data_IF_627081605524
#
_entry.id   IF_627081605524
#
_cell.length_a   1.000
_cell.length_b   1.000
_cell.length_c   1.000
_cell.angle_alpha   90.00
_cell.angle_beta   90.00
_cell.angle_gamma   90.00
#
_symmetry.space_group_name_H-M   'P 1'
#
loop_
_entity.id
_entity.type
_entity.pdbx_description
1 polymer ?
#
# COMPACT_ATOMS: atom_id res chain seq x y z
N UNK A 1 46.94 4.18 18.03
CA UNK A 1 45.85 3.65 18.21
C UNK A 1 44.79 4.93 17.98
N UNK A 2 44.78 4.50 16.52
CA UNK A 2 43.18 5.51 16.26
C UNK A 2 42.07 5.07 16.47
N UNK A 3 41.63 6.16 17.07
CA UNK A 3 40.20 6.08 17.76
C UNK A 3 39.03 5.90 16.09
N UNK A 4 38.29 4.90 15.96
CA UNK A 4 37.22 4.97 15.23
C UNK A 4 36.25 6.00 15.58
N UNK A 5 36.17 7.04 15.50
CA UNK A 5 35.61 8.43 15.17
C UNK A 5 34.41 7.58 14.75
N UNK A 6 33.13 7.52 15.26
CA UNK A 6 32.07 7.48 14.56
C UNK A 6 31.72 8.68 14.01
N UNK A 7 31.67 8.34 13.12
CA UNK A 7 31.25 9.80 12.10
C UNK A 7 29.87 9.67 11.95
N UNK A 8 28.85 11.19 12.55
CA UNK A 8 27.72 11.32 13.01
C UNK A 8 27.52 12.55 11.99
N UNK A 9 26.12 12.34 11.16
CA UNK A 9 25.65 13.21 10.71
C UNK A 9 24.26 13.32 10.95
N UNK A 10 23.61 14.38 10.98
CA UNK A 10 22.04 14.50 11.10
C UNK A 10 20.90 13.53 9.71
N UNK A 11 20.33 12.87 10.87
CA UNK A 11 19.43 11.63 10.54
C UNK A 11 18.69 12.11 9.27
N UNK A 12 18.67 13.63 8.68
CA UNK A 12 18.02 14.52 7.62
C UNK A 12 18.95 14.28 6.62
N UNK A 13 20.59 14.03 6.57
CA UNK A 13 21.11 13.88 5.82
C UNK A 13 20.96 12.46 5.21
N UNK A 14 20.75 11.37 6.12
CA UNK A 14 20.82 10.20 5.48
C UNK A 14 19.48 10.00 4.68
N UNK A 15 18.35 9.83 4.81
CA UNK A 15 17.21 10.21 4.65
C UNK A 15 16.92 11.16 3.47
N UNK A 16 17.56 11.63 2.69
CA UNK A 16 17.51 12.17 1.48
C UNK A 16 19.05 11.55 1.01
N UNK A 17 20.07 11.00 1.47
CA UNK A 17 20.72 10.03 0.48
C UNK A 17 20.05 8.84 0.32
N UNK A 18 19.26 8.41 1.40
CA UNK A 18 18.53 7.05 1.13
C UNK A 18 17.06 7.37 -0.16
N UNK A 19 16.70 8.19 0.42
CA UNK A 19 15.73 8.57 -0.90
C UNK A 19 16.19 9.42 -2.56
N UNK A 20 17.46 9.12 -2.49
CA UNK A 20 18.28 9.31 -3.98
C UNK A 20 18.72 8.24 -4.65
N UNK A 21 18.91 7.31 -3.85
CA UNK A 21 19.30 6.08 -4.20
C UNK A 21 18.20 4.80 -4.19
N UNK A 22 16.78 5.21 -3.90
CA UNK A 22 15.64 4.79 -3.89
C UNK A 22 15.10 4.97 -5.69
N UNK A 23 15.39 3.91 -6.94
CA UNK A 23 14.72 4.45 -7.55
C UNK A 23 13.38 3.63 -8.18
N UNK A 24 13.06 2.30 -7.56
CA UNK A 24 11.77 1.33 -7.54
C UNK A 24 11.25 1.24 -6.16
N UNK A 25 9.80 1.48 -6.72
CA UNK A 25 8.44 0.89 -5.16
C UNK A 25 8.69 -0.32 -5.20
N UNK A 26 9.26 -0.21 -3.72
CA UNK A 26 9.13 -1.18 -2.48
C UNK A 26 7.93 -2.33 -2.67
N UNK A 27 6.69 -2.08 -3.34
CA UNK A 27 5.85 -2.60 -3.48
C UNK A 27 4.93 -3.47 -4.83
N UNK A 28 5.53 -2.50 -5.34
CA UNK A 28 4.86 -2.90 -7.60
C UNK A 28 5.84 -3.02 -8.47
N UNK A 29 7.75 -2.51 -7.49
CA UNK A 29 8.43 -2.47 -8.62
C UNK A 29 8.34 -1.01 -9.73
N UNK A 30 7.51 -0.25 -9.62
CA UNK A 30 7.56 0.26 -10.95
C UNK A 30 8.74 1.26 -10.42
N UNK A 31 9.19 2.06 -11.40
CA UNK A 31 10.43 3.14 -11.15
C UNK A 31 9.65 4.32 -10.85
N UNK A 32 10.35 4.91 -9.99
CA UNK A 32 10.16 5.97 -9.34
C UNK A 32 10.37 7.77 -9.68
N UNK A 33 9.22 7.99 -10.57
CA UNK A 33 9.46 9.84 -10.96
C UNK A 33 9.54 10.71 -9.53
N UNK A 34 8.84 10.18 -8.43
CA UNK A 34 8.32 11.03 -7.49
C UNK A 34 8.27 9.81 -6.15
N UNK A 35 9.40 9.46 -5.38
CA UNK A 35 8.95 8.76 -4.01
C UNK A 35 8.25 9.07 -3.00
N UNK A 36 7.44 8.52 -2.76
CA UNK A 36 7.10 8.82 -1.07
C UNK A 36 7.76 8.02 0.13
N UNK A 37 8.78 8.58 0.92
CA UNK A 37 9.47 7.78 2.18
C UNK A 37 8.39 7.83 3.24
N UNK A 38 8.12 6.24 3.59
CA UNK A 38 7.40 5.92 4.85
C UNK A 38 8.10 4.80 5.76
N UNK A 39 8.05 5.90 7.04
CA UNK A 39 8.83 5.53 7.96
C UNK A 39 7.52 4.72 8.71
N UNK A 40 7.90 3.24 9.31
CA UNK A 40 6.62 2.68 10.32
C UNK A 40 5.16 3.16 9.77
N UNK A 41 5.13 2.49 8.72
CA UNK A 41 3.81 2.91 8.50
C UNK A 41 3.22 4.54 7.87
N UNK A 42 4.18 5.37 8.30
CA UNK A 42 3.88 6.76 8.08
C UNK A 42 4.56 7.66 7.10
N UNK A 43 3.89 8.43 6.70
CA UNK A 43 4.62 9.13 5.63
C UNK A 43 5.23 10.27 6.07
N UNK A 44 6.69 10.65 5.95
CA UNK A 44 7.69 11.37 6.32
C UNK A 44 7.81 12.51 4.88
N UNK A 45 6.96 13.60 5.14
CA UNK A 45 7.48 15.10 4.21
C UNK A 45 8.80 15.39 4.72
N UNK A 46 8.93 16.35 3.40
CA UNK A 46 9.97 17.17 3.57
C UNK A 46 10.10 17.81 4.12
N UNK A 47 8.98 18.70 4.80
CA UNK A 47 9.00 19.43 5.99
C UNK A 47 9.58 18.51 7.17
N UNK A 48 9.03 17.54 7.38
CA UNK A 48 9.70 16.36 8.76
C UNK A 48 11.19 16.60 8.78
N UNK A 49 11.57 15.84 7.47
CA UNK A 49 12.78 15.12 7.14
C UNK A 49 13.62 16.41 7.14
N UNK A 50 13.57 17.88 6.99
CA UNK A 50 14.15 18.77 7.11
C UNK A 50 14.59 19.42 8.72
N UNK A 51 13.57 18.85 9.79
CA UNK A 51 13.72 19.20 11.09
C UNK A 51 14.34 18.16 11.67
N UNK A 52 14.88 16.88 11.00
CA UNK A 52 15.17 15.72 11.82
C UNK A 52 16.98 15.72 11.90
N UNK A 53 17.39 16.97 12.69
CA UNK A 53 19.17 17.31 12.73
C UNK A 53 19.56 16.76 14.01
N UNK A 54 18.90 15.67 14.43
CA UNK A 54 19.68 14.77 15.17
C UNK A 54 20.73 14.21 14.61
N UNK A 55 22.24 14.33 15.64
CA UNK A 55 22.94 13.54 15.11
C UNK A 55 23.30 11.82 15.53
N UNK A 56 22.86 11.16 13.99
CA UNK A 56 22.96 9.42 14.24
C UNK A 56 24.51 9.07 13.92
N UNK A 57 25.05 8.28 14.14
CA UNK A 57 26.29 7.15 13.18
C UNK A 57 25.67 6.38 12.57
N UNK A 58 26.12 5.10 11.51
CA UNK A 58 26.48 4.65 10.71
C UNK A 58 25.52 3.06 11.21
N UNK A 59 25.98 3.02 12.66
CA UNK A 59 25.33 1.44 12.97
C UNK A 59 23.93 1.65 12.90
N UNK A 60 23.35 3.15 13.68
CA UNK A 60 21.81 3.51 14.23
C UNK A 60 21.08 3.72 12.81
N UNK A 61 21.65 4.14 12.19
CA UNK A 61 21.36 4.63 10.51
C UNK A 61 21.11 3.29 10.27
N UNK A 62 21.24 2.14 9.62
CA UNK A 62 21.59 0.90 9.40
C UNK A 62 20.02 0.18 9.96
N UNK A 63 19.98 0.11 10.78
CA UNK A 63 18.83 -0.01 11.55
C UNK A 63 17.34 0.63 11.26
N UNK A 64 18.28 1.75 11.22
CA UNK A 64 16.66 2.49 10.83
C UNK A 64 16.52 2.47 9.01
N UNK A 65 17.02 1.64 8.22
CA UNK A 65 17.32 1.93 7.03
C UNK A 65 16.49 0.57 7.03
N UNK A 66 15.87 -0.55 7.52
CA UNK A 66 15.26 -1.81 7.36
C UNK A 66 13.65 -1.00 7.41
N UNK A 67 13.38 0.19 8.42
CA UNK A 67 12.11 0.48 8.83
C UNK A 67 11.50 1.46 7.46
N UNK A 68 12.21 2.20 6.59
CA UNK A 68 11.65 2.61 6.16
C UNK A 68 11.24 1.97 4.59
N UNK A 69 10.82 2.13 3.75
CA UNK A 69 9.82 2.18 2.59
C UNK A 69 9.86 3.07 1.73
N UNK A 70 9.97 2.69 0.45
CA UNK A 70 10.06 3.64 -0.96
C UNK A 70 9.23 3.13 -1.51
N UNK A 71 8.09 4.41 -1.56
CA UNK A 71 6.80 3.43 -2.37
C UNK A 71 6.35 4.87 -3.43
N UNK A 72 5.87 4.35 -4.23
CA UNK A 72 5.19 5.25 -5.34
C UNK A 72 3.59 5.68 -5.02
N UNK A 73 3.33 6.95 -5.10
CA UNK A 73 2.21 7.86 -4.74
C UNK A 73 1.07 6.82 -3.92
N UNK A 74 0.19 5.96 -4.85
CA UNK A 74 -0.30 4.87 -4.72
C UNK A 74 -0.22 3.99 -4.05
N UNK A 75 1.13 2.91 -3.72
CA UNK A 75 1.31 2.54 -3.06
C UNK A 75 1.47 3.09 -1.62
N UNK A 76 2.34 4.41 -1.27
CA UNK A 76 1.86 4.64 -0.33
C UNK A 76 0.06 5.32 -0.08
N UNK A 77 -0.49 5.25 -0.35
CA UNK A 77 -2.18 5.63 -0.51
C UNK A 77 -2.48 4.06 0.37
N UNK A 78 -1.98 3.36 0.07
CA UNK A 78 -2.47 2.00 0.31
C UNK A 78 -2.00 1.45 1.49
N UNK A 79 -0.68 1.55 1.58
CA UNK A 79 -0.26 1.14 2.97
C UNK A 79 -0.29 1.62 4.33
N UNK A 80 -0.33 3.31 4.31
CA UNK A 80 -0.82 3.92 5.31
C UNK A 80 -1.92 4.44 5.70
N UNK A 81 -2.72 4.26 4.51
CA UNK A 81 -4.70 3.86 5.37
C UNK A 81 -4.83 2.77 4.63
N UNK A 82 -4.62 1.60 5.53
CA UNK A 82 -5.25 0.38 5.26
C UNK A 82 -6.28 0.40 6.16
N UNK A 83 -7.77 1.03 5.81
CA UNK A 83 -8.52 0.81 6.94
C UNK A 83 -9.10 -0.64 6.72
N UNK A 84 -9.34 -1.25 7.99
CA UNK A 84 -9.88 -2.12 7.83
C UNK A 84 -11.28 -2.51 7.88
N UNK A 85 -11.62 -2.86 6.54
CA UNK A 85 -13.07 -2.94 6.08
C UNK A 85 -13.27 -4.21 6.05
N UNK A 86 -13.88 -4.85 4.61
CA UNK A 86 -14.47 -5.72 4.29
C UNK A 86 -13.40 -6.53 3.49
N UNK A 87 -12.72 -5.64 2.54
CA UNK A 87 -11.56 -5.98 1.48
C UNK A 87 -10.37 -5.90 2.32
N UNK A 88 -9.42 -6.79 1.75
CA UNK A 88 -8.39 -7.16 1.75
C UNK A 88 -7.01 -6.62 1.18
N UNK A 89 -7.46 -5.06 0.46
CA UNK A 89 -6.65 -4.40 -0.26
C UNK A 89 -5.41 -4.84 -0.62
N UNK A 90 -4.36 -4.80 0.12
CA UNK A 90 -3.01 -5.07 0.21
C UNK A 90 -3.06 -6.27 -0.25
N UNK A 91 -3.09 -7.19 0.02
CA UNK A 91 -2.95 -8.56 -0.60
C UNK A 91 -3.73 -9.15 -1.81
N UNK A 92 -4.58 -8.68 -2.12
CA UNK A 92 -5.06 -8.38 -3.33
C UNK A 92 -4.76 -7.56 -4.30
N UNK A 93 -3.92 -6.42 -4.06
CA UNK A 93 -3.00 -5.83 -4.63
C UNK A 93 -2.04 -6.41 -5.47
N UNK A 94 -1.28 -7.05 -4.49
CA UNK A 94 0.01 -7.93 -4.86
C UNK A 94 -0.34 -9.23 -5.61
N UNK A 95 -1.36 -9.42 -5.25
CA UNK A 95 -2.02 -11.08 -6.38
C UNK A 95 -2.03 -10.57 -7.65
N UNK A 96 -2.82 -8.99 -7.66
CA UNK A 96 -3.04 -8.57 -9.17
C UNK A 96 -1.62 -8.01 -9.77
N UNK A 97 -0.59 -7.96 -9.39
CA UNK A 97 0.95 -7.97 -9.51
C UNK A 97 1.51 -8.76 -9.75
N UNK A 98 1.23 -9.68 -8.86
CA UNK A 98 2.35 -10.84 -9.11
C UNK A 98 1.77 -12.76 -9.78
N UNK A 99 0.21 -12.09 -9.53
CA UNK A 99 -0.35 -13.94 -10.26
C UNK A 99 -0.44 -13.25 -11.69
N UNK A 100 -1.15 -12.10 -12.21
CA UNK A 100 -1.95 -11.38 -13.49
C UNK A 100 -0.83 -10.86 -14.30
N UNK A 101 -1.23 -11.11 -16.02
CA UNK A 101 -1.26 -9.71 -16.55
C UNK A 101 -1.20 -8.93 -16.56
N UNK A 102 -1.93 -8.19 -15.53
CA UNK A 102 -2.56 -7.02 -15.47
C UNK A 102 -1.84 -5.72 -15.56
N UNK A 103 -1.91 -4.98 -16.30
CA UNK A 103 -1.19 -3.25 -16.58
C UNK A 103 -1.28 -2.64 -15.06
N UNK A 104 -0.75 -1.93 -14.74
CA UNK A 104 -0.50 -0.92 -13.21
C UNK A 104 -1.51 -0.17 -13.26
N UNK A 105 -1.75 -0.22 -14.62
CA UNK A 105 -3.06 0.92 -14.42
C UNK A 105 -5.06 0.77 -13.92
N UNK A 106 -5.00 -1.04 -14.52
CA UNK A 106 -5.80 -1.65 -14.62
C UNK A 106 -6.15 -2.16 -13.28
N UNK A 107 -4.87 -2.46 -12.27
CA UNK A 107 -4.42 -3.13 -10.91
C UNK A 107 -5.23 -1.74 -10.36
N UNK A 108 -4.27 -0.94 -10.41
CA UNK A 108 -5.12 0.97 -9.44
C UNK A 108 -6.56 1.29 -9.72
N UNK A 109 -7.12 1.05 -10.93
CA UNK A 109 -8.39 1.26 -11.25
C UNK A 109 -9.22 0.09 -10.41
N UNK A 110 -9.13 -1.36 -10.17
CA UNK A 110 -9.83 -2.39 -9.43
C UNK A 110 -9.64 -2.40 -7.63
N UNK A 111 -8.38 -1.71 -7.74
CA UNK A 111 -7.71 -1.74 -6.06
C UNK A 111 -8.54 -0.48 -5.78
N UNK A 112 -9.21 0.65 -6.07
CA UNK A 112 -9.60 2.25 -6.45
C UNK A 112 -11.03 1.78 -6.12
N UNK A 113 -11.41 1.12 -6.71
CA UNK A 113 -12.76 0.52 -6.70
C UNK A 113 -13.13 -0.36 -5.76
N UNK A 114 -12.78 -1.01 -5.11
CA UNK A 114 -12.68 -1.93 -3.93
C UNK A 114 -12.70 -0.57 -2.96
N UNK A 115 -11.96 -0.35 -2.72
CA UNK A 115 -11.52 1.21 -1.98
C UNK A 115 -12.75 1.72 -1.40
N UNK A 116 -13.21 2.28 -2.33
CA UNK A 116 -14.81 2.94 -2.67
C UNK A 116 -15.92 1.80 -2.25
N UNK A 117 -15.73 0.96 -2.51
CA UNK A 117 -16.96 0.47 -2.12
C UNK A 117 -16.67 -0.46 -0.72
N UNK A 118 -15.66 -0.57 -0.06
CA UNK A 118 -15.11 -0.82 0.95
C UNK A 118 -15.77 0.45 2.40
N UNK A 119 -15.60 2.05 1.75
CA UNK A 119 -16.05 2.82 2.36
C UNK A 119 -17.93 2.79 2.07
N UNK A 120 -18.24 3.09 0.68
CA UNK A 120 -19.81 2.21 0.80
C UNK A 120 -20.60 1.20 1.85
N UNK A 121 -19.86 0.35 2.16
CA UNK A 121 -20.40 -0.57 3.13
C UNK A 121 -20.34 -0.14 4.32
N UNK A 122 -19.36 0.14 4.92
CA UNK A 122 -18.74 0.64 5.75
C UNK A 122 -19.76 1.81 6.47
N UNK A 123 -19.98 2.47 5.94
CA UNK A 123 -21.31 4.13 6.08
C UNK A 123 -23.18 3.34 5.72
N UNK A 124 -22.74 2.02 5.04
CA UNK A 124 -24.08 1.12 5.13
C UNK A 124 -24.45 0.52 6.18
N UNK A 125 -23.42 -0.06 7.17
CA UNK A 125 -23.16 -1.02 8.11
C UNK A 125 -23.41 -2.31 7.70
N UNK A 126 -23.06 -2.91 6.73
CA UNK A 126 -23.35 -3.73 5.92
C UNK A 126 -22.74 -5.22 6.50
N UNK A 127 -23.75 -5.92 6.83
CA UNK A 127 -23.65 -7.07 7.88
C UNK A 127 -22.90 -8.12 7.29
N UNK A 128 -21.41 -8.38 8.29
CA UNK A 128 -20.97 -9.12 7.85
C UNK A 128 -20.87 -10.85 7.73
N UNK A 129 -22.17 -11.12 7.99
CA UNK A 129 -22.09 -12.55 7.93
C UNK A 129 -22.77 -12.62 6.45
N UNK A 130 -23.32 -11.76 5.55
CA UNK A 130 -23.74 -11.52 4.40
C UNK A 130 -22.26 -11.55 3.21
N UNK A 131 -21.38 -10.58 4.02
CA UNK A 131 -20.42 -10.81 3.12
C UNK A 131 -18.93 -12.37 3.50
N UNK A 132 -19.03 -12.76 4.16
CA UNK A 132 -18.35 -14.41 4.57
C UNK A 132 -19.01 -15.74 3.75
N UNK A 133 -19.96 -15.16 2.74
CA UNK A 133 -20.52 -16.13 1.79
C UNK A 133 -19.55 -16.64 0.24
N UNK A 134 -20.29 -17.82 -0.06
CA UNK A 134 -19.46 -17.95 -1.40
C UNK A 134 -20.26 -17.41 -2.37
N UNK A 135 -20.03 -16.96 -3.75
CA UNK A 135 -20.36 -15.42 -4.52
C UNK A 135 -20.78 -14.53 -3.61
N UNK A 136 -19.46 -13.86 -3.00
CA UNK A 136 -19.57 -12.86 -2.58
C UNK A 136 -20.17 -11.14 -3.83
N UNK A 137 -19.51 -11.24 -4.98
CA UNK A 137 -19.66 -10.53 -6.19
C UNK A 137 -21.25 -10.80 -6.50
N UNK A 138 -21.97 -11.25 -6.51
CA UNK A 138 -23.47 -11.52 -6.99
C UNK A 138 -24.33 -10.67 -5.64
N UNK A 139 -23.83 -11.06 -4.71
CA UNK A 139 -24.35 -10.58 -3.32
C UNK A 139 -24.23 -9.33 -3.27
N UNK A 140 -23.39 -8.43 -3.56
CA UNK A 140 -23.08 -7.40 -3.12
C UNK A 140 -23.85 -6.41 -4.56
N UNK A 141 -23.82 -6.95 -5.97
CA UNK A 141 -24.37 -6.47 -6.93
C UNK A 141 -25.73 -6.22 -6.46
N UNK A 142 -26.43 -7.30 -6.10
CA UNK A 142 -28.05 -7.16 -5.71
C UNK A 142 -28.30 -6.70 -4.51
N UNK A 143 -27.86 -6.45 -3.89
CA UNK A 143 -27.54 -5.23 -2.49
C UNK A 143 -27.30 -3.80 -2.67
N UNK A 144 -26.61 -3.77 -3.21
CA UNK A 144 -26.30 -1.86 -3.78
C UNK A 144 -26.72 -1.51 -5.13
N UNK A 145 -27.72 -0.15 -4.67
CA UNK A 145 -28.68 0.57 -5.76
C UNK A 145 -27.61 0.44 -6.84
N UNK A 146 -28.12 0.52 -7.99
CA UNK A 146 -28.19 0.34 -9.61
C UNK A 146 -27.17 1.57 -10.39
N UNK A 147 -26.62 2.58 -9.57
CA UNK A 147 -25.93 3.55 -10.45
C UNK A 147 -24.69 3.05 -10.68
N UNK A 148 -23.97 1.97 -10.05
CA UNK A 148 -22.40 1.76 -10.18
C UNK A 148 -21.94 0.10 -10.54
N UNK A 149 -22.92 -0.19 -11.05
CA UNK A 149 -22.92 -2.04 -11.49
C UNK A 149 -21.82 -2.33 -12.18
N UNK A 150 -21.34 -1.20 -13.74
CA UNK A 150 -20.75 -2.07 -14.58
C UNK A 150 -18.87 -1.60 -13.86
N UNK A 151 -18.99 -0.49 -12.94
CA UNK A 151 -17.79 -0.48 -12.76
C UNK A 151 -17.25 -1.34 -11.52
N UNK A 152 -17.51 -1.94 -10.42
CA UNK A 152 -16.93 -2.29 -9.66
C UNK A 152 -17.29 -4.61 -10.16
N UNK A 153 -18.37 -4.48 -10.86
CA UNK A 153 -18.50 -6.11 -10.66
C UNK A 153 -17.11 -6.77 -11.54
N UNK A 154 -16.25 -5.95 -12.41
CA UNK A 154 -14.91 -6.94 -12.30
C UNK A 154 -13.81 -6.86 -11.57
N UNK A 155 -14.25 -5.79 -10.36
CA UNK A 155 -12.38 -5.86 -9.68
C UNK A 155 -13.66 -6.92 -8.37
N UNK A 156 -15.19 -7.18 -8.30
CA UNK A 156 -15.49 -8.13 -7.18
C UNK A 156 -15.12 -9.44 -8.03
N UNK A 157 -15.24 -9.70 -8.92
CA UNK A 157 -14.95 -10.64 -9.59
C UNK A 157 -13.16 -11.01 -9.68
N UNK A 158 -12.45 -10.56 -9.63
CA UNK A 158 -11.49 -10.32 -9.69
C UNK A 158 -10.92 -10.69 -7.99
N UNK A 159 -11.41 -10.15 -7.47
CA UNK A 159 -11.69 -10.16 -5.51
C UNK A 159 -11.82 -11.70 -5.45
N UNK A 160 -12.93 -12.09 -5.80
CA UNK A 160 -13.67 -13.58 -5.86
C UNK A 160 -12.46 -14.61 -5.91
N UNK A 161 -11.45 -14.17 -7.72
CA UNK A 161 -10.92 -15.09 -7.68
C UNK A 161 -9.66 -15.23 -6.47
N UNK A 162 -9.22 -13.85 -6.34
CA UNK A 162 -7.94 -13.86 -5.31
C UNK A 162 -8.34 -14.57 -4.29
N UNK A 163 -9.94 -14.70 -3.71
CA UNK A 163 -10.41 -15.18 -2.31
C UNK A 163 -9.58 -17.29 -2.60
N UNK A 164 -10.53 -17.28 -3.98
CA UNK A 164 -10.29 -18.71 -4.46
C UNK A 164 -8.70 -19.44 -4.87
N UNK A 165 -8.14 -18.16 -5.11
CA UNK A 165 -6.49 -18.42 -5.13
C UNK A 165 -6.06 -18.63 -4.06
N UNK A 166 -5.94 -17.95 -2.79
CA UNK A 166 -5.83 -18.12 -1.31
C UNK A 166 -6.21 -19.32 -0.64
N UNK A 167 -7.59 -19.63 -1.11
CA UNK A 167 -7.62 -21.09 -0.14
C UNK A 167 -7.12 -22.27 -1.22
N UNK A 168 -6.30 -22.32 -2.20
CA UNK A 168 -5.53 -23.53 -2.53
C UNK A 168 -3.62 -23.10 -2.54
N UNK A 169 -3.39 -22.19 -1.70
CA UNK A 169 -2.08 -21.67 -1.79
C UNK A 169 -1.55 -21.16 0.14
#
# INVERSE_FOLDING_TARGET
>A
MSGLQLKKRPLSRYLKDYKHSQTHCSHCQKQLDRMVLVFRGQIINKETIAGMDQPIDDPLWLKLQEELTALCRFCSEIYCNNSLGYFDIMPFKQYLFEQTEMSHSTVREYVVRLRRLDEMLVATNYPAEKFATEALYQRIIDDIPNAAHNNYRIALRKYDQYLAWQKNY
#
